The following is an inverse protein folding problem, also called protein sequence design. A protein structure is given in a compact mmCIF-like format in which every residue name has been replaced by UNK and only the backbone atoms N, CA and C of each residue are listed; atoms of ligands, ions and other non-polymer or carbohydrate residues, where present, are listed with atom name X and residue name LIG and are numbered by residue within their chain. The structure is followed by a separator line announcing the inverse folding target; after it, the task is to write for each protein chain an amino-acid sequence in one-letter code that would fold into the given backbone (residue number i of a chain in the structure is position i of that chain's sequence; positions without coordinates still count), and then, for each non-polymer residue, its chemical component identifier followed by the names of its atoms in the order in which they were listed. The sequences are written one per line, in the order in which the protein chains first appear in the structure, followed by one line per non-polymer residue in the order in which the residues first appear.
data_IF_641937236865
#
_entry.id   IF_641937236865
#
_cell.length_a   1.000
_cell.length_b   1.000
_cell.length_c   1.000
_cell.angle_alpha   90.00
_cell.angle_beta   90.00
_cell.angle_gamma   90.00
#
_symmetry.space_group_name_H-M   'P 1'
#
loop_
_entity.id
_entity.type
_entity.pdbx_description
1 polymer ?
#
# COMPACT_ATOMS: atom_id res chain seq x y z
N UNK A 1 10.91 30.20 -11.92
CA UNK A 1 11.60 29.44 -10.11
C UNK A 1 10.27 29.04 -9.80
N UNK A 2 8.98 28.81 -10.05
CA UNK A 2 7.37 28.50 -8.98
C UNK A 2 7.55 26.92 -9.57
N UNK A 3 7.90 26.56 -10.60
CA UNK A 3 7.95 25.17 -11.29
C UNK A 3 8.95 24.16 -10.42
N UNK A 4 9.90 24.76 -10.05
CA UNK A 4 10.87 23.99 -8.78
C UNK A 4 10.18 24.18 -7.70
N UNK A 5 9.60 25.17 -7.34
CA UNK A 5 9.34 25.01 -5.83
C UNK A 5 8.09 23.88 -5.48
N UNK A 6 7.26 24.12 -6.30
CA UNK A 6 5.71 22.82 -6.53
C UNK A 6 6.70 21.23 -6.29
N UNK A 7 7.66 20.94 -7.15
CA UNK A 7 8.24 19.70 -7.14
C UNK A 7 9.16 18.86 -5.95
N UNK A 8 9.36 19.95 -4.85
CA UNK A 8 10.39 19.78 -3.59
C UNK A 8 9.28 18.77 -2.70
N UNK A 9 8.36 19.52 -3.12
CA UNK A 9 7.57 18.07 -1.86
C UNK A 9 7.38 16.37 -2.28
N UNK A 10 7.18 16.63 -3.16
CA UNK A 10 7.35 15.37 -4.23
C UNK A 10 8.72 14.56 -4.50
N UNK A 11 9.54 14.98 -4.87
CA UNK A 11 10.99 14.91 -4.74
C UNK A 11 11.16 13.93 -3.39
N UNK A 12 11.03 14.87 -2.22
CA UNK A 12 11.05 14.48 -0.73
C UNK A 12 10.35 12.76 -0.71
N UNK A 13 9.29 13.04 -0.65
CA UNK A 13 8.60 12.29 -0.52
C UNK A 13 8.66 10.92 -1.39
N UNK A 14 9.14 10.98 -2.49
CA UNK A 14 9.67 9.99 -3.83
C UNK A 14 11.00 9.19 -2.98
N UNK A 15 12.38 10.11 -2.00
CA UNK A 15 13.30 9.45 -1.39
C UNK A 15 13.01 8.95 -0.26
N UNK A 16 11.76 9.28 0.46
CA UNK A 16 10.95 8.62 1.64
C UNK A 16 10.42 7.32 1.44
N UNK A 17 9.65 7.18 0.05
CA UNK A 17 9.36 5.94 -0.09
C UNK A 17 10.17 4.52 -0.69
N UNK A 18 11.38 5.06 -1.40
CA UNK A 18 12.58 4.33 -1.74
C UNK A 18 13.72 4.08 -0.40
N UNK A 19 13.07 4.28 0.37
CA UNK A 19 13.76 4.05 1.42
C UNK A 19 13.14 2.32 2.00
N UNK A 20 11.61 2.02 2.04
CA UNK A 20 11.39 1.10 1.99
C UNK A 20 12.02 0.07 1.36
N UNK A 21 12.13 -1.17 1.75
CA UNK A 21 12.63 -2.51 1.38
C UNK A 21 11.93 -2.46 -0.49
N UNK A 22 11.09 -2.70 -0.95
CA UNK A 22 10.63 -2.21 -2.13
C UNK A 22 11.53 -1.42 -3.00
N UNK A 23 11.01 -0.24 -2.25
CA UNK A 23 11.84 0.73 -2.74
C UNK A 23 10.84 1.72 -3.70
N UNK A 24 10.67 2.36 -4.91
CA UNK A 24 9.83 3.67 -4.93
C UNK A 24 10.86 4.16 -6.20
N UNK A 25 11.69 3.39 -6.93
CA UNK A 25 12.52 3.84 -7.88
C UNK A 25 12.29 5.70 -8.59
N UNK A 26 12.90 6.56 -8.97
CA UNK A 26 12.62 7.99 -9.35
C UNK A 26 11.88 8.02 -10.80
N UNK A 27 11.12 7.83 -11.28
CA UNK A 27 10.61 8.29 -12.96
C UNK A 27 9.34 9.67 -13.10
N UNK A 28 9.37 9.58 -14.20
CA UNK A 28 8.09 11.10 -14.24
C UNK A 28 6.50 10.02 -14.29
N UNK A 29 6.48 9.25 -14.52
CA UNK A 29 5.02 8.33 -13.85
C UNK A 29 4.94 7.90 -12.14
N UNK A 30 5.59 7.86 -12.12
CA UNK A 30 5.59 8.21 -10.50
C UNK A 30 5.76 9.28 -9.74
N UNK A 31 6.02 10.34 -10.47
CA UNK A 31 5.81 11.96 -10.18
C UNK A 31 4.19 12.61 -10.31
N UNK A 32 4.04 11.89 -11.32
CA UNK A 32 2.67 12.05 -11.79
C UNK A 32 2.08 11.47 -10.94
N UNK A 33 1.48 10.16 -10.68
CA UNK A 33 0.87 8.98 -9.84
C UNK A 33 1.09 10.09 -8.54
N UNK A 34 2.19 10.40 -7.72
CA UNK A 34 2.08 10.92 -6.75
C UNK A 34 1.43 12.21 -6.68
N UNK A 35 1.79 13.15 -7.95
CA UNK A 35 0.94 14.27 -7.88
C UNK A 35 -0.76 13.81 -8.28
N UNK A 36 -1.12 12.80 -8.44
CA UNK A 36 -2.60 12.48 -8.54
C UNK A 36 -3.17 12.23 -7.48
N UNK A 37 -2.09 11.69 -6.72
CA UNK A 37 -2.64 10.99 -5.32
C UNK A 37 -2.55 12.24 -3.88
N UNK A 38 -1.46 12.73 -4.27
CA UNK A 38 -1.09 13.59 -2.78
C UNK A 38 -1.20 14.72 -3.14
N UNK A 39 -1.61 15.30 -1.96
CA UNK A 39 -1.45 16.94 -2.28
C UNK A 39 -0.09 17.10 -1.61
N UNK A 40 0.10 18.59 -1.99
CA UNK A 40 1.65 18.71 -2.17
C UNK A 40 2.01 18.57 -0.44
N UNK A 41 0.62 19.61 0.40
CA UNK A 41 0.41 19.23 1.60
C UNK A 41 0.81 17.93 2.17
N UNK A 42 0.15 17.27 2.29
CA UNK A 42 -0.13 15.35 2.55
C UNK A 42 1.21 14.89 1.49
N UNK A 43 2.08 15.27 0.51
CA UNK A 43 4.02 15.07 0.16
C UNK A 43 4.57 15.13 1.40
N UNK A 44 4.52 16.23 1.41
CA UNK A 44 5.37 17.28 2.60
C UNK A 44 5.34 16.62 4.07
N UNK A 45 3.84 16.07 4.40
CA UNK A 45 4.07 15.14 5.53
C UNK A 45 4.23 13.84 5.34
N UNK A 46 4.22 13.46 4.34
CA UNK A 46 4.42 12.00 3.79
C UNK A 46 6.42 11.53 4.02
N UNK A 47 6.94 12.57 3.30
CA UNK A 47 8.18 12.88 3.29
C UNK A 47 8.96 13.19 4.73
N UNK A 48 7.93 13.34 5.77
CA UNK A 48 8.95 13.77 7.00
C UNK A 48 8.29 12.29 8.15
N UNK A 49 7.58 11.73 7.38
CA UNK A 49 7.24 10.66 8.12
C UNK A 49 8.11 9.83 8.76
N UNK A 50 8.70 9.05 9.90
CA UNK A 50 9.80 7.92 10.47
C UNK A 50 9.15 6.22 9.42
N UNK A 51 10.50 5.86 9.51
CA UNK A 51 10.28 4.69 8.65
C UNK A 51 9.59 3.76 9.74
N UNK A 52 9.71 3.98 10.23
CA UNK A 52 8.95 3.25 11.53
C UNK A 52 7.61 3.03 12.00
N UNK A 53 6.62 2.57 12.29
CA UNK A 53 5.12 2.83 12.82
C UNK A 53 5.43 4.04 13.84
N UNK A 54 5.01 5.50 14.05
CA UNK A 54 5.26 6.42 15.36
C UNK A 54 3.76 7.04 15.49
N UNK A 55 3.50 7.35 16.83
CA UNK A 55 2.62 7.87 18.17
C UNK A 55 2.20 9.23 16.84
N UNK A 56 1.00 9.84 17.00
CA UNK A 56 0.52 10.54 17.10
C UNK A 56 1.42 12.11 17.74
N UNK A 57 1.84 12.33 19.03
CA UNK A 57 2.73 13.18 19.83
C UNK A 57 3.83 13.40 19.27
N UNK A 58 4.19 11.81 18.50
CA UNK A 58 5.78 11.83 18.28
C UNK A 58 6.34 12.52 16.88
N UNK A 59 4.71 12.10 15.97
CA UNK A 59 4.78 12.72 14.83
C UNK A 59 4.83 14.16 14.48
N UNK A 60 3.85 14.98 16.24
CA UNK A 60 3.28 16.16 15.92
C UNK A 60 4.74 17.21 16.45
N UNK A 61 5.52 16.39 17.37
CA UNK A 61 6.30 16.82 18.25
C UNK A 61 7.63 17.61 16.65
N UNK A 62 7.71 16.36 15.69
CA UNK A 62 8.94 15.81 14.51
C UNK A 62 8.55 17.06 13.51
N UNK A 63 7.51 17.26 12.93
CA UNK A 63 6.56 17.71 12.25
C UNK A 63 5.90 19.56 12.72
N UNK A 64 6.61 19.72 13.89
CA UNK A 64 6.19 20.98 14.54
C UNK A 64 4.70 21.50 14.17
N UNK A 65 3.52 20.41 14.74
CA UNK A 65 2.28 20.94 14.33
C UNK A 65 1.50 20.49 15.27
N UNK A 66 0.08 21.28 15.46
CA UNK A 66 -0.57 20.63 16.70
C UNK A 66 -1.40 18.78 16.07
N UNK A 67 -1.00 18.51 17.05
CA UNK A 67 -1.63 16.73 17.35
C UNK A 67 -3.29 17.12 16.93
N UNK A 68 -4.03 17.64 17.10
CA UNK A 68 -5.54 17.51 16.71
C UNK A 68 -5.70 18.19 14.79
N UNK A 69 -4.75 19.05 14.52
CA UNK A 69 -4.41 19.25 13.11
C UNK A 69 -4.06 18.24 12.51
N UNK A 70 -3.10 17.86 12.99
CA UNK A 70 -2.01 16.35 12.47
C UNK A 70 -2.87 15.34 12.42
N UNK A 71 -3.67 15.23 13.04
CA UNK A 71 -4.40 13.77 13.42
C UNK A 71 -6.09 14.04 12.31
N UNK A 72 -6.50 14.96 11.96
CA UNK A 72 -7.21 15.38 11.07
C UNK A 72 -6.84 15.48 9.71
N UNK A 73 -5.78 15.67 9.37
CA UNK A 73 -4.50 15.29 8.21
C UNK A 73 -4.18 13.74 7.74
N UNK A 74 -3.57 13.08 8.74
CA UNK A 74 -3.15 11.87 9.00
C UNK A 74 -4.65 10.87 8.51
N UNK A 75 -6.22 11.30 9.24
CA UNK A 75 -7.06 10.43 8.88
C UNK A 75 -7.61 10.69 7.83
N UNK A 76 -7.49 11.96 7.09
CA UNK A 76 -7.47 11.74 5.40
C UNK A 76 -6.89 11.02 4.49
N UNK A 77 -5.85 11.18 5.15
CA UNK A 77 -4.35 10.49 4.26
C UNK A 77 -4.92 8.90 4.53
N UNK A 78 -5.25 8.60 5.67
CA UNK A 78 -5.58 7.56 5.80
C UNK A 78 -6.62 7.10 5.31
N UNK A 79 -7.70 7.40 5.15
CA UNK A 79 -9.09 7.31 4.22
C UNK A 79 -8.70 7.49 2.78
N UNK A 80 -7.69 7.57 2.13
CA UNK A 80 -7.38 8.12 0.83
C UNK A 80 -6.32 6.61 0.23
N UNK A 81 -6.03 6.39 1.53
CA UNK A 81 -4.78 5.08 1.68
C UNK A 81 -3.35 5.43 1.58
N UNK A 82 -3.12 6.37 1.78
CA UNK A 82 -1.40 6.98 2.06
C UNK A 82 -1.16 6.91 3.13
N UNK A 83 -1.80 6.68 4.34
CA UNK A 83 -1.11 6.25 5.69
C UNK A 83 -2.31 4.85 6.24
N UNK A 84 -1.20 4.17 6.60
CA UNK A 84 -1.52 2.69 7.55
C UNK A 84 -2.02 3.43 9.11
N UNK A 85 -2.87 3.43 10.14
CA UNK A 85 -3.24 3.59 11.33
C UNK A 85 -3.56 2.21 11.70
N UNK A 86 -2.83 2.07 13.37
CA UNK A 86 -3.36 0.83 13.77
C UNK A 86 -2.88 1.21 15.34
N UNK A 87 -3.69 -0.09 16.08
CA UNK A 87 -3.85 0.50 17.27
C UNK A 87 -3.36 -0.84 18.41
N UNK A 88 -1.81 -0.63 18.95
CA UNK A 88 -1.39 -1.41 20.01
C UNK A 88 -1.64 -0.73 21.54
N UNK A 89 -1.95 -1.83 22.46
CA UNK A 89 -2.28 -1.29 23.61
C UNK A 89 -2.90 -0.08 24.03
N UNK A 90 -4.04 0.21 23.54
CA UNK A 90 -5.09 1.35 23.41
C UNK A 90 -4.16 2.90 22.98
N UNK A 91 -2.94 2.20 22.25
CA UNK A 91 -2.12 4.09 21.79
C UNK A 91 -2.44 3.69 19.86
N UNK A 92 -2.81 4.78 19.27
CA UNK A 92 -2.45 5.09 17.89
C UNK A 92 -1.24 5.45 17.10
N UNK A 93 -1.07 4.14 16.24
CA UNK A 93 0.24 4.50 15.52
C UNK A 93 -0.24 4.56 13.87
N UNK A 94 0.77 5.60 13.33
CA UNK A 94 1.04 5.81 12.03
C UNK A 94 2.12 5.64 11.22
N UNK A 95 2.03 5.14 10.07
CA UNK A 95 2.60 5.11 9.03
C UNK A 95 2.47 5.29 7.79
N UNK A 96 3.59 5.69 7.14
CA UNK A 96 3.46 6.02 5.62
C UNK A 96 2.95 4.23 4.81
N UNK A 97 1.93 4.67 3.82
CA UNK A 97 1.57 3.33 3.03
C UNK A 97 3.29 3.27 2.23
N UNK A 98 2.98 2.34 2.48
CA UNK A 98 4.63 1.66 1.22
C UNK A 98 4.25 1.77 -0.39
N UNK A 99 4.84 1.84 -1.34
CA UNK A 99 4.50 1.70 -2.38
C UNK A 99 3.61 0.68 -2.78
N UNK A 100 4.29 -0.32 -2.88
CA UNK A 100 3.62 -2.17 -2.75
C UNK A 100 3.63 -2.79 -1.83
N UNK A 101 2.02 -3.23 -1.79
CA UNK A 101 1.66 -3.75 -0.54
C UNK A 101 0.91 -2.38 0.43
N UNK A 102 0.55 -1.44 -0.07
CA UNK A 102 0.74 0.20 0.21
C UNK A 102 -0.21 0.49 -0.83
N UNK A 103 -0.33 1.97 -1.09
CA UNK A 103 -0.89 3.10 -1.67
C UNK A 103 -1.38 2.46 -3.33
N UNK A 104 -0.41 1.79 -3.97
CA UNK A 104 -0.82 1.27 -4.93
C UNK A 104 -2.26 0.17 -4.97
N UNK A 105 -1.80 -0.65 -4.30
CA UNK A 105 -3.21 -1.34 -4.41
C UNK A 105 -4.43 -0.84 -3.56
N UNK A 106 -4.12 0.53 -2.44
CA UNK A 106 -5.41 1.17 -1.97
C UNK A 106 -6.18 1.75 -2.87
N UNK A 107 -5.29 2.38 -3.89
CA UNK A 107 -5.96 3.22 -4.91
C UNK A 107 -6.82 2.42 -5.77
N UNK A 108 -6.49 1.16 -5.56
CA UNK A 108 -7.75 0.40 -6.75
C UNK A 108 -8.63 -0.68 -5.95
N UNK A 109 -8.71 -0.59 -4.64
CA UNK A 109 -9.34 -1.21 -3.77
C UNK A 109 -10.85 -0.96 -3.35
N UNK A 110 -11.10 -0.03 -4.32
CA UNK A 110 -12.32 0.75 -3.98
C UNK A 110 -12.67 1.54 -4.69
N UNK A 111 -13.99 2.44 -5.42
CA UNK A 111 -14.57 2.66 -6.41
C UNK A 111 -14.03 4.25 -6.24
N UNK A 112 -13.90 4.90 -7.03
CA UNK A 112 -13.03 6.17 -7.04
C UNK A 112 -13.38 7.19 -8.04
N UNK A 113 -14.64 7.87 -7.82
CA UNK A 113 -15.09 8.25 -8.85
C UNK A 113 -14.52 9.56 -9.54
N UNK A 114 -14.07 10.20 -8.42
CA UNK A 114 -12.82 11.78 -8.15
C UNK A 114 -11.91 11.37 -8.61
N UNK A 115 -10.70 10.27 -9.24
CA UNK A 115 -9.78 10.06 -9.10
C UNK A 115 -9.89 9.63 -11.05
N UNK A 116 -8.70 9.65 -11.83
CA UNK A 116 -8.86 9.85 -13.04
C UNK A 116 -8.47 8.26 -13.40
N UNK A 117 -9.01 7.10 -12.83
CA UNK A 117 -8.47 6.20 -12.83
C UNK A 117 -8.10 5.41 -14.09
N UNK A 118 -8.35 5.74 -15.14
CA UNK A 118 -7.85 5.18 -16.61
C UNK A 118 -6.39 5.48 -16.68
N UNK A 119 -6.05 7.00 -16.30
CA UNK A 119 -4.70 7.52 -16.19
C UNK A 119 -3.96 7.08 -14.63
N UNK A 120 -4.13 6.63 -13.89
CA UNK A 120 -3.84 6.12 -12.84
C UNK A 120 -3.47 4.81 -13.25
N UNK A 121 -4.43 4.11 -13.94
CA UNK A 121 -3.94 2.40 -14.17
C UNK A 121 -2.74 2.39 -15.30
N UNK A 122 -3.11 3.39 -16.25
CA UNK A 122 -1.89 3.56 -17.51
C UNK A 122 -0.41 4.00 -17.26
N UNK A 123 -0.31 4.96 -15.91
CA UNK A 123 1.07 4.84 -15.15
C UNK A 123 1.49 4.03 -14.27
N UNK A 124 0.70 3.22 -13.38
CA UNK A 124 1.00 2.16 -12.81
C UNK A 124 1.30 1.05 -13.66
N UNK A 125 0.86 1.20 -14.70
CA UNK A 125 1.25 -0.20 -15.67
C UNK A 125 2.89 -0.01 -16.20
N UNK A 126 2.66 1.50 -16.72
CA UNK A 126 3.98 2.06 -17.02
C UNK A 126 4.84 1.50 -16.14
N UNK A 127 5.02 2.31 -15.08
CA UNK A 127 5.76 2.29 -13.68
C UNK A 127 6.34 0.97 -13.58
N UNK A 128 5.39 0.15 -13.70
CA UNK A 128 5.84 -1.34 -13.28
C UNK A 128 5.90 -2.44 -13.63
N UNK A 129 6.14 -2.55 -15.11
CA UNK A 129 5.78 -3.24 -16.15
C UNK A 129 6.65 -2.83 -17.77
N UNK A 130 6.93 -1.60 -17.90
CA UNK A 130 7.37 -0.91 -19.19
C UNK A 130 8.53 -1.39 -19.22
N UNK A 131 9.85 -1.41 -18.16
CA UNK A 131 11.21 -1.18 -17.76
C UNK A 131 11.18 -2.62 -16.78
N UNK A 132 12.45 -3.11 -16.44
CA UNK A 132 12.71 -4.08 -15.26
C UNK A 132 13.33 -2.86 -14.12
N UNK A 133 13.23 -1.55 -14.30
CA UNK A 133 13.85 -1.14 -13.17
C UNK A 133 12.93 -1.43 -11.30
N UNK A 134 11.75 -1.23 -11.56
CA UNK A 134 10.59 -1.51 -10.63
C UNK A 134 10.68 -2.99 -10.04
N UNK A 135 11.18 -3.46 -11.11
CA UNK A 135 11.03 -5.15 -10.66
C UNK A 135 12.34 -5.61 -10.25
N UNK A 136 13.54 -5.21 -10.46
CA UNK A 136 14.83 -5.44 -10.34
C UNK A 136 15.06 -4.57 -9.02
N UNK A 137 14.11 -3.48 -8.63
CA UNK A 137 14.37 -2.83 -7.27
C UNK A 137 13.89 -3.42 -6.51
N UNK A 138 12.61 -3.92 -6.40
CA UNK A 138 11.62 -4.62 -5.33
C UNK A 138 12.26 -5.84 -5.03
N UNK A 139 13.30 -6.71 -5.74
CA UNK A 139 13.90 -7.78 -5.89
C UNK A 139 15.71 -7.27 -5.27
N UNK A 140 16.33 -6.70 -4.96
CA UNK A 140 17.27 -6.17 -4.64
C UNK A 140 18.26 -6.59 -3.62
N UNK A 141 17.46 -6.85 -2.38
CA UNK A 141 17.42 -6.64 -1.19
C UNK A 141 17.41 -8.20 -1.01
N UNK A 142 17.93 -8.69 -0.04
CA UNK A 142 18.07 -10.12 0.68
C UNK A 142 16.54 -10.37 1.54
N UNK A 143 15.77 -8.92 1.99
CA UNK A 143 15.20 -9.04 2.97
C UNK A 143 13.87 -9.12 1.62
N UNK A 144 12.95 -10.54 1.53
CA UNK A 144 11.96 -10.23 0.45
C UNK A 144 10.72 -9.79 1.50
N UNK A 145 9.49 -9.21 0.48
CA UNK A 145 8.50 -8.64 0.80
C UNK A 145 7.50 -9.98 1.59
N UNK A 146 7.06 -10.93 0.35
CA UNK A 146 6.27 -11.58 0.47
C UNK A 146 7.17 -13.29 0.55
N UNK A 147 6.44 -14.20 0.94
CA UNK A 147 6.91 -15.24 0.41
C UNK A 147 5.67 -16.55 0.18
N UNK A 148 5.93 -17.67 -0.92
CA UNK A 148 4.77 -18.73 -1.09
C UNK A 148 4.25 -18.86 0.08
N UNK A 149 3.13 -19.54 0.11
CA UNK A 149 2.11 -20.25 0.81
C UNK A 149 1.77 -21.86 0.32
N UNK A 150 1.60 -22.61 0.74
CA UNK A 150 1.64 -24.10 -0.12
C UNK A 150 -0.42 -24.10 0.00
N UNK A 151 -0.83 -24.36 -1.14
CA UNK A 151 -1.97 -25.06 -1.60
C UNK A 151 -1.94 -26.64 -1.53
N UNK A 152 -1.73 -27.03 -0.19
CA UNK A 152 -1.32 -28.51 0.21
C UNK A 152 -2.37 -29.20 -0.58
N UNK A 153 -3.89 -28.94 -0.88
CA UNK A 153 -4.56 -29.93 -1.76
C UNK A 153 -4.03 -29.59 -3.12
N UNK A 154 -3.31 -29.15 -3.43
CA UNK A 154 -2.70 -29.93 -5.05
C UNK A 154 -1.19 -30.55 -5.02
N UNK A 155 -1.00 -31.06 -3.55
CA UNK A 155 0.28 -31.81 -3.19
C UNK A 155 -0.02 -33.60 -3.49
N UNK A 156 0.75 -33.82 -4.03
CA UNK A 156 0.67 -35.86 -3.06
C UNK A 156 0.71 -35.50 -1.85
N UNK A 157 0.24 -36.81 -1.72
CA UNK A 157 0.06 -37.05 0.07
C UNK A 157 1.31 -37.19 0.69
N UNK A 158 2.91 -37.62 0.16
CA UNK A 158 4.08 -37.63 0.63
C UNK A 158 4.52 -36.38 0.70
N UNK A 159 4.19 -35.33 -0.18
CA UNK A 159 4.87 -34.03 -0.07
C UNK A 159 4.19 -33.54 1.08
N UNK A 160 2.66 -33.66 1.40
CA UNK A 160 1.46 -32.81 2.14
C UNK A 160 2.47 -33.12 3.74
N UNK A 161 3.34 -34.42 3.89
CA UNK A 161 3.52 -34.91 5.55
C UNK A 161 4.77 -33.65 5.19
N UNK A 162 5.02 -33.09 4.73
CA UNK A 162 6.33 -32.29 5.20
C UNK A 162 6.01 -31.02 5.07
N UNK A 163 4.92 -30.85 4.50
CA UNK A 163 4.57 -29.45 5.28
C UNK A 163 3.96 -28.27 6.08
N UNK A 164 5.01 -27.81 6.98
CA UNK A 164 4.68 -27.65 8.29
C UNK A 164 3.38 -26.45 8.47
N UNK A 165 2.55 -26.22 9.72
CA UNK A 165 1.28 -25.42 9.55
C UNK A 165 1.00 -23.95 10.12
N UNK A 166 2.53 -23.57 9.72
CA UNK A 166 2.71 -22.22 9.39
C UNK A 166 3.22 -22.04 8.03
N UNK A 167 3.40 -23.05 7.01
CA UNK A 167 3.49 -22.58 5.55
C UNK A 167 2.32 -23.17 4.78
N UNK A 168 1.22 -23.59 5.70
CA UNK A 168 -0.13 -23.93 5.30
C UNK A 168 -0.97 -23.27 4.64
N UNK A 169 -0.96 -22.98 3.64
CA UNK A 169 -2.78 -21.60 3.71
C UNK A 169 -3.76 -21.85 3.98
N UNK A 170 -3.96 -23.33 4.14
CA UNK A 170 -5.38 -23.13 4.68
C UNK A 170 -5.25 -22.95 6.14
N UNK A 171 -4.35 -23.26 6.89
CA UNK A 171 -4.15 -23.12 8.62
C UNK A 171 -3.89 -21.42 8.65
N UNK A 172 -3.05 -20.81 7.76
CA UNK A 172 -3.22 -19.49 8.55
C UNK A 172 -4.83 -18.43 7.75
N UNK A 173 -5.51 -19.14 6.98
CA UNK A 173 -6.85 -19.03 6.61
C UNK A 173 -7.58 -18.68 7.78
N UNK A 174 -7.65 -20.35 8.54
CA UNK A 174 -8.85 -21.03 9.41
C UNK A 174 -8.31 -20.69 10.83
N UNK A 175 -7.17 -19.72 11.48
CA UNK A 175 -6.82 -19.61 12.43
C UNK A 175 -6.50 -17.99 12.26
N UNK A 176 -6.71 -17.15 11.41
CA UNK A 176 -7.10 -16.03 11.26
C UNK A 176 -8.39 -15.53 12.01
N UNK A 177 -8.00 -13.95 13.05
CA UNK A 177 -9.37 -13.95 13.71
C UNK A 177 -10.46 -13.34 13.40
N UNK A 178 -9.68 -12.51 11.96
CA UNK A 178 -10.75 -11.56 11.27
C UNK A 178 -10.01 -11.34 9.64
N UNK A 179 -10.89 -11.89 9.22
CA UNK A 179 -11.22 -11.55 7.59
C UNK A 179 -11.71 -10.45 6.85
N UNK A 180 -11.09 -9.54 6.02
CA UNK A 180 -11.62 -8.75 5.26
C UNK A 180 -11.60 -9.03 3.86
N UNK A 181 -12.52 -9.00 2.59
CA UNK A 181 -12.93 -9.04 1.32
C UNK A 181 -12.91 -7.41 0.49
N UNK A 182 -11.73 -7.25 -0.42
CA UNK A 182 -12.33 -5.81 -0.91
C UNK A 182 -11.89 -6.05 -2.37
N UNK A 183 -11.87 -5.47 -3.35
CA UNK A 183 -11.59 -5.51 -4.55
C UNK A 183 -10.08 -5.57 -5.32
N UNK A 184 -9.91 -6.70 -5.82
CA UNK A 184 -8.82 -7.12 -6.47
C UNK A 184 -8.28 -6.07 -7.31
N UNK A 185 -7.38 -5.54 -6.55
CA UNK A 185 -6.06 -4.10 -7.08
C UNK A 185 -5.94 -4.63 -8.30
N UNK A 186 -5.10 -5.72 -9.08
CA UNK A 186 -5.01 -6.07 -9.79
C UNK A 186 -6.07 -6.48 -10.94
N UNK A 187 -7.19 -6.49 -10.64
CA UNK A 187 -8.48 -6.94 -11.92
C UNK A 187 -8.98 -5.51 -11.86
N UNK A 188 -9.34 -4.70 -10.84
CA UNK A 188 -9.73 -3.24 -11.48
C UNK A 188 -8.66 -2.58 -11.85
N UNK A 189 -7.26 -2.57 -11.66
CA UNK A 189 -6.58 -2.21 -12.15
C UNK A 189 -6.00 -2.08 -13.84
N UNK A 190 -6.80 -3.74 -14.19
CA UNK A 190 -6.38 -3.99 -15.43
C UNK A 190 -7.80 -3.88 -16.38
N UNK A 191 -8.85 -3.60 -15.56
CA UNK A 191 -10.25 -3.37 -16.55
C UNK A 191 -9.89 -1.79 -16.44
N UNK A 192 -9.89 -0.73 -16.10
CA UNK A 192 -9.51 0.78 -16.04
C UNK A 192 -8.13 0.71 -16.81
N UNK A 193 -7.19 -0.32 -17.58
CA UNK A 193 -6.58 -0.11 -18.25
C UNK A 193 -6.68 -0.98 -20.05
N UNK A 194 -8.54 -1.39 -19.55
CA UNK A 194 -8.56 -2.05 -21.20
C UNK A 194 -8.43 -2.94 -21.26
N UNK A 195 -7.86 -3.57 -19.96
CA UNK A 195 -7.67 -5.35 -20.07
C UNK A 195 -8.54 -6.12 -19.09
N UNK A 196 -9.75 -6.01 -19.01
CA UNK A 196 -10.76 -6.89 -17.91
C UNK A 196 -10.39 -8.09 -17.42
N UNK A 197 -10.09 -8.56 -16.16
CA UNK A 197 -9.58 -9.92 -15.89
C UNK A 197 -11.16 -10.08 -15.79
N UNK A 198 -11.11 -11.82 -16.19
CA UNK A 198 -12.86 -12.09 -16.31
C UNK A 198 -13.31 -13.13 -15.24
N UNK A 199 -11.84 -13.28 -14.11
CA UNK A 199 -12.54 -13.55 -12.84
C UNK A 199 -12.90 -12.80 -11.62
N UNK A 200 -13.72 -12.97 -10.77
CA UNK A 200 -14.39 -12.01 -9.60
C UNK A 200 -13.62 -11.12 -8.95
N UNK A 201 -14.62 -9.94 -9.34
CA UNK A 201 -13.72 -8.91 -8.87
C UNK A 201 -13.58 -8.88 -7.52
N UNK A 202 -14.31 -9.14 -6.41
CA UNK A 202 -13.89 -9.11 -4.51
C UNK A 202 -13.34 -10.62 -4.51
N UNK A 203 -12.15 -10.33 -4.15
CA UNK A 203 -11.05 -11.82 -4.54
C UNK A 203 -9.85 -11.15 -3.08
N UNK A 204 -9.87 -9.48 -2.86
CA UNK A 204 -8.83 -9.35 -2.34
C UNK A 204 -8.51 -9.43 -1.15
N UNK A 205 -7.94 -10.29 -0.14
CA UNK A 205 -8.34 -11.13 1.02
C UNK A 205 -7.22 -10.53 1.65
N UNK A 206 -7.78 -9.99 2.88
CA UNK A 206 -7.05 -9.81 4.24
C UNK A 206 -6.83 -10.24 5.24
N UNK A 207 -5.97 -10.84 6.73
CA UNK A 207 -6.33 -11.49 7.52
C UNK A 207 -5.67 -10.37 8.52
N UNK A 208 -6.45 -10.49 9.91
CA UNK A 208 -6.00 -9.70 11.27
C UNK A 208 -6.27 -8.63 10.97
N UNK A 209 -4.57 -7.99 11.83
CA UNK A 209 -4.56 -6.86 11.68
C UNK A 209 -5.12 -5.68 10.56
N UNK A 210 -4.43 -6.31 9.52
CA UNK A 210 -4.55 -6.06 8.05
C UNK A 210 -6.21 -5.83 7.65
N UNK A 211 -6.52 -7.25 7.86
CA UNK A 211 -8.33 -6.96 7.91
C UNK A 211 -9.21 -6.13 8.53
N UNK A 212 -8.72 -5.36 10.04
CA UNK A 212 -9.44 -4.46 11.16
C UNK A 212 -8.96 -3.31 9.98
N UNK A 213 -8.03 -2.76 9.40
CA UNK A 213 -7.61 -1.97 8.55
C UNK A 213 -8.39 -1.67 7.42
N UNK A 214 -8.25 -2.66 6.80
CA UNK A 214 -9.46 -2.50 5.47
C UNK A 214 -10.69 -2.23 5.73
N UNK A 215 -11.63 -2.97 6.76
CA UNK A 215 -12.52 -2.90 7.37
C UNK A 215 -12.96 -1.03 7.54
N UNK A 216 -12.03 -0.84 8.88
CA UNK A 216 -12.13 0.37 9.64
C UNK A 216 -12.38 1.56 8.46
N UNK A 217 -11.51 1.58 7.16
CA UNK A 217 -10.78 2.66 6.41
C UNK A 217 -11.78 2.77 5.28
N UNK A 218 -12.24 1.03 5.02
CA UNK A 218 -13.35 1.20 3.83
C UNK A 218 -13.02 0.93 2.32
N UNK A 219 -11.56 0.05 2.36
CA UNK A 219 -11.10 -0.51 1.57
C UNK A 219 -11.81 -2.40 1.30
N UNK A 220 -12.45 -2.43 2.13
CA UNK A 220 -13.31 -4.06 2.23
C UNK A 220 -13.98 -4.05 3.30
N UNK A 221 -14.51 -5.30 3.42
CA UNK A 221 -15.75 -5.40 4.30
C UNK A 221 -15.65 -7.27 5.06
#
# INVERSE_FOLDING_TARGET
MGHLALEKPYVALQERLDKNPIGAPATDELYEILRIRFSAEEAAIGARMPMTPAPLDVLARRMDEDPERLEAKLDRMARKGLVLDFETNGRRFYMLAPTVIGFFEFTFMRLHEELPNKRLADLLCSYMFEDDKFAKNAFRGETQVGRTLVHEKTLSDDLRAEIMPYEAATEIIKNAKLHAIGLCYCRHKAMHHGNPCKKPMEVCTSLNGSADWIIRRGFGR
#
